data_IF_515296430578
#
_entry.id   IF_515296430578
#
_cell.length_a   1.000
_cell.length_b   1.000
_cell.length_c   1.000
_cell.angle_alpha   90.00
_cell.angle_beta   90.00
_cell.angle_gamma   90.00
#
_symmetry.space_group_name_H-M   'P 1'
#
loop_
_entity.id
_entity.type
_entity.pdbx_description
1 polymer ?
#
# COMPACT_ATOMS: atom_id res chain seq x y z
N UNK A 1 -2.09 -18.32 -13.31
CA UNK A 1 -1.17 -18.94 -12.84
C UNK A 1 -0.88 -19.30 -11.58
N UNK A 2 -0.18 -20.47 -11.11
CA UNK A 2 0.27 -20.46 -9.70
C UNK A 2 1.64 -19.94 -9.18
N UNK A 3 2.04 -19.07 -10.06
CA UNK A 3 3.21 -18.37 -9.91
C UNK A 3 3.09 -17.16 -8.69
N UNK A 4 2.08 -16.53 -8.16
CA UNK A 4 2.42 -16.02 -7.33
C UNK A 4 2.31 -16.52 -5.86
N UNK A 5 1.83 -17.75 -6.06
CA UNK A 5 1.89 -18.68 -4.14
C UNK A 5 3.33 -19.03 -4.17
N UNK A 6 4.46 -18.88 -5.33
CA UNK A 6 5.99 -19.40 -4.89
C UNK A 6 6.83 -18.07 -5.15
N UNK A 7 6.17 -16.87 -5.15
CA UNK A 7 7.05 -15.92 -5.56
C UNK A 7 7.81 -15.86 -4.19
N UNK A 8 9.55 -16.22 -4.34
CA UNK A 8 10.22 -15.57 -3.00
C UNK A 8 9.82 -14.74 -2.32
N UNK A 9 9.85 -13.61 -2.22
CA UNK A 9 9.46 -12.01 -1.51
C UNK A 9 7.93 -12.56 -0.57
N UNK A 10 6.79 -13.23 -1.76
CA UNK A 10 6.09 -12.81 -1.16
C UNK A 10 6.03 -14.45 0.08
N UNK A 11 6.57 -15.63 -0.36
CA UNK A 11 6.72 -16.75 0.79
C UNK A 11 7.43 -16.62 1.88
N UNK A 12 8.37 -15.64 1.75
CA UNK A 12 9.66 -15.35 2.33
C UNK A 12 9.10 -14.28 3.80
N UNK A 13 7.69 -13.58 3.41
CA UNK A 13 6.94 -12.31 3.82
C UNK A 13 6.07 -13.31 5.16
N UNK A 14 5.60 -14.73 4.89
CA UNK A 14 4.62 -15.52 5.63
C UNK A 14 5.35 -16.73 6.39
N UNK A 15 6.80 -16.72 5.63
CA UNK A 15 7.72 -17.80 6.60
C UNK A 15 8.42 -16.63 7.92
N UNK A 16 8.52 -15.72 7.87
CA UNK A 16 9.03 -14.52 8.74
C UNK A 16 7.93 -14.82 9.67
N UNK A 17 6.50 -14.60 9.31
CA UNK A 17 5.67 -14.17 10.34
C UNK A 17 5.28 -15.99 11.16
N UNK A 18 5.71 -16.96 10.05
CA UNK A 18 5.93 -18.37 11.04
C UNK A 18 6.62 -18.29 12.10
N UNK A 19 8.33 -18.19 11.64
CA UNK A 19 9.02 -17.84 12.42
C UNK A 19 9.15 -17.39 13.55
N UNK A 20 8.69 -16.64 13.55
CA UNK A 20 8.38 -15.47 14.61
C UNK A 20 7.12 -15.57 15.68
N UNK A 21 6.44 -16.39 15.16
CA UNK A 21 4.85 -16.41 15.70
C UNK A 21 4.53 -15.21 16.08
N UNK A 22 4.02 -14.41 14.75
CA UNK A 22 3.83 -13.03 14.63
C UNK A 22 2.10 -12.66 13.77
N UNK A 23 2.14 -11.53 12.98
CA UNK A 23 1.08 -11.10 12.44
C UNK A 23 1.81 -10.79 10.74
N UNK A 24 0.89 -10.93 10.08
CA UNK A 24 0.86 -10.52 9.10
C UNK A 24 -0.10 -9.15 8.55
N UNK A 25 0.40 -8.28 7.99
CA UNK A 25 -0.48 -7.19 7.75
C UNK A 25 -0.22 -6.87 6.33
N UNK A 26 -1.53 -6.71 5.62
CA UNK A 26 -1.84 -6.56 4.09
C UNK A 26 -2.38 -5.30 4.33
N UNK A 27 -1.77 -4.19 3.60
CA UNK A 27 -2.09 -2.86 3.38
C UNK A 27 -2.05 -2.55 1.84
N UNK A 28 -2.99 -1.48 1.18
CA UNK A 28 -2.83 -1.08 0.04
C UNK A 28 -4.21 -0.52 -0.18
N UNK A 29 -4.73 0.06 -1.59
CA UNK A 29 -5.78 0.68 -1.82
C UNK A 29 -6.90 -0.52 -2.32
N UNK A 30 -8.03 0.12 -1.50
CA UNK A 30 -9.18 -0.83 -1.55
C UNK A 30 -10.11 -0.02 -2.84
N UNK A 31 -9.95 -0.70 -3.81
CA UNK A 31 -10.70 0.22 -5.25
C UNK A 31 -11.22 -1.19 -5.97
N UNK A 32 -11.86 -0.85 -7.22
CA UNK A 32 -12.01 -1.59 -8.40
C UNK A 32 -11.29 -1.94 -8.86
N UNK A 33 -10.96 -2.78 -9.91
CA UNK A 33 -10.10 -3.13 -11.21
C UNK A 33 -9.60 -2.07 -12.26
N UNK A 34 -10.33 -0.70 -11.90
CA UNK A 34 -10.03 -0.12 -13.00
C UNK A 34 -8.94 1.14 -12.66
N UNK A 35 -8.50 0.96 -11.18
CA UNK A 35 -7.58 1.95 -10.61
C UNK A 35 -5.87 1.14 -11.02
N UNK A 36 -5.22 2.20 -11.34
CA UNK A 36 -3.98 1.66 -11.72
C UNK A 36 -3.20 1.40 -10.48
N UNK A 37 -3.46 1.40 -9.24
CA UNK A 37 -2.72 1.27 -8.31
C UNK A 37 -2.73 0.03 -7.52
N UNK A 38 -4.20 -0.68 -7.60
CA UNK A 38 -4.33 -1.75 -6.77
C UNK A 38 -5.01 -2.70 -8.01
N UNK A 39 -5.51 -4.06 -7.45
CA UNK A 39 -5.93 -4.97 -8.21
C UNK A 39 -6.33 -5.62 -6.92
N UNK A 40 -8.23 -5.84 -6.75
CA UNK A 40 -8.96 -6.65 -5.58
C UNK A 40 -8.36 -7.90 -5.84
N UNK A 41 -8.18 -8.90 -6.47
CA UNK A 41 -7.54 -10.16 -6.92
C UNK A 41 -6.17 -10.46 -6.00
N UNK A 42 -5.12 -9.00 -6.47
CA UNK A 42 -4.56 -9.48 -5.86
C UNK A 42 -4.38 -9.54 -3.86
N UNK A 43 -5.44 -8.62 -3.60
CA UNK A 43 -5.79 -8.80 -1.98
C UNK A 43 -6.06 -10.04 -2.09
N UNK A 44 -7.21 -10.90 -2.76
CA UNK A 44 -7.18 -12.33 -3.03
C UNK A 44 -6.37 -13.06 -2.85
N UNK A 45 -5.26 -12.96 -3.47
CA UNK A 45 -4.12 -13.41 -3.68
C UNK A 45 -3.14 -13.72 -2.01
N UNK A 46 -3.28 -12.78 -1.58
CA UNK A 46 -2.76 -12.32 -0.47
C UNK A 46 -2.91 -13.20 0.37
N UNK A 47 -4.60 -12.64 0.96
CA UNK A 47 -5.36 -13.71 1.54
C UNK A 47 -4.79 -15.27 1.18
N UNK A 48 -5.17 -15.77 0.22
CA UNK A 48 -5.17 -16.75 -0.09
C UNK A 48 -3.77 -17.90 0.53
N UNK A 49 -2.48 -17.03 0.17
CA UNK A 49 -1.10 -17.41 0.32
C UNK A 49 -1.27 -17.42 1.91
N UNK A 50 -1.95 -16.69 2.73
CA UNK A 50 -1.67 -16.53 4.22
C UNK A 50 -2.54 -17.72 4.54
N UNK A 51 -3.69 -17.98 4.19
CA UNK A 51 -4.34 -19.13 4.26
C UNK A 51 -3.75 -20.48 3.70
N UNK A 52 -3.02 -20.77 2.71
CA UNK A 52 -2.43 -21.90 2.42
C UNK A 52 -1.30 -22.06 3.24
N UNK A 53 -0.56 -20.82 4.05
CA UNK A 53 0.52 -20.91 5.00
C UNK A 53 -0.21 -21.57 6.50
N UNK A 54 -1.49 -21.52 6.96
CA UNK A 54 -1.63 -21.81 7.96
C UNK A 54 -1.71 -20.59 9.21
N UNK A 55 -1.48 -19.17 8.18
CA UNK A 55 -1.39 -17.81 9.22
C UNK A 55 -3.03 -17.70 9.11
N UNK A 56 -3.31 -17.55 10.45
CA UNK A 56 -4.68 -16.75 11.10
C UNK A 56 -4.67 -15.18 11.97
N UNK A 57 -3.70 -15.07 11.95
CA UNK A 57 -3.42 -13.58 12.78
C UNK A 57 -2.96 -13.01 11.24
N UNK A 58 -4.04 -12.41 10.33
CA UNK A 58 -3.99 -11.94 9.00
C UNK A 58 -4.70 -10.45 9.60
N UNK A 59 -4.45 -9.05 9.39
CA UNK A 59 -4.67 -7.76 9.54
C UNK A 59 -4.85 -6.83 8.43
N UNK A 60 -5.83 -6.44 7.86
CA UNK A 60 -5.98 -5.65 6.80
C UNK A 60 -5.72 -3.99 7.26
N UNK A 61 -4.68 -3.70 6.19
CA UNK A 61 -5.14 -1.96 6.19
C UNK A 61 -5.51 -0.79 5.24
N UNK A 62 -6.98 -0.94 4.87
CA UNK A 62 -7.45 -0.37 3.41
C UNK A 62 -7.32 1.29 3.30
N UNK A 63 -6.98 1.86 2.17
CA UNK A 63 -6.79 2.84 1.84
C UNK A 63 -8.33 2.72 0.67
N UNK A 64 -9.07 4.16 1.08
CA UNK A 64 -10.38 4.13 0.71
C UNK A 64 -9.69 5.40 -1.05
N UNK A 65 -10.69 5.00 -1.81
CA UNK A 65 -9.66 6.04 -2.98
C UNK A 65 -10.92 7.30 -3.64
N UNK A 66 -11.57 7.14 -4.56
CA UNK A 66 -12.63 8.81 -4.21
C UNK A 66 -12.21 9.33 -5.18
N UNK A 67 -11.01 8.99 -6.09
CA UNK A 67 -10.20 9.49 -7.27
C UNK A 67 -9.98 8.58 -8.68
N UNK A 68 -10.23 7.89 -8.60
CA UNK A 68 -10.02 6.35 -9.50
C UNK A 68 -11.05 5.85 -9.41
N UNK A 69 -11.86 5.86 -8.52
CA UNK A 69 -13.42 5.65 -8.20
C UNK A 69 -14.29 6.85 -8.11
N UNK A 70 -15.72 6.71 -7.86
CA UNK A 70 -16.62 7.20 -7.42
C UNK A 70 -16.25 8.33 -6.41
N UNK A 71 -16.32 9.42 -5.95
CA UNK A 71 -16.47 10.37 -4.43
C UNK A 71 -16.76 9.30 -3.55
N UNK A 72 -17.53 8.51 -3.51
CA UNK A 72 -18.46 8.08 -1.91
C UNK A 72 -18.53 6.44 -2.87
N UNK A 73 -17.96 6.19 -3.34
CA UNK A 73 -18.03 4.04 -3.55
C UNK A 73 -17.52 3.10 -2.03
N UNK A 74 -17.15 4.17 -1.32
CA UNK A 74 -16.15 2.87 -0.42
C UNK A 74 -17.09 1.56 0.42
N UNK A 75 -18.40 2.37 0.85
CA UNK A 75 -19.22 0.90 1.11
C UNK A 75 -18.83 -0.15 0.08
N UNK A 76 -19.48 -0.03 -1.39
CA UNK A 76 -19.59 -1.09 -2.44
C UNK A 76 -17.88 -1.53 -2.24
N UNK A 77 -17.14 -1.05 -2.14
CA UNK A 77 -15.59 -1.13 -2.65
C UNK A 77 -15.35 -2.35 -0.58
N UNK A 78 -15.58 -1.51 0.15
CA UNK A 78 -15.93 -2.23 1.56
C UNK A 78 -16.44 -3.74 1.58
N UNK A 79 -17.92 -3.77 1.10
CA UNK A 79 -18.39 -5.21 1.11
C UNK A 79 -17.93 -5.95 -0.04
N UNK A 80 -17.07 -5.60 -1.03
CA UNK A 80 -16.41 -6.57 -2.02
C UNK A 80 -15.45 -7.37 -1.23
N UNK A 81 -14.35 -6.51 -0.31
CA UNK A 81 -13.56 -6.69 0.24
C UNK A 81 -13.60 -8.10 1.54
N UNK A 82 -14.90 -7.00 1.96
CA UNK A 82 -15.36 -8.65 3.15
C UNK A 82 -16.02 -9.67 2.45
N UNK A 83 -16.30 -9.73 1.47
CA UNK A 83 -16.65 -10.93 0.01
C UNK A 83 -15.60 -12.18 0.40
N UNK A 84 -14.30 -11.04 -0.16
CA UNK A 84 -13.13 -11.67 -0.33
C UNK A 84 -12.94 -12.47 0.91
N UNK A 85 -12.44 -11.60 2.18
CA UNK A 85 -12.15 -12.50 3.31
C UNK A 85 -12.55 -13.29 4.43
N UNK A 86 -14.35 -12.95 3.72
CA UNK A 86 -15.38 -14.24 3.90
C UNK A 86 -15.02 -15.81 3.46
N UNK A 87 -14.64 -15.76 1.95
CA UNK A 87 -14.78 -16.51 1.09
C UNK A 87 -12.99 -17.52 1.24
N UNK A 88 -12.13 -16.38 1.58
CA UNK A 88 -11.04 -17.30 1.53
C UNK A 88 -10.83 -17.95 3.10
N UNK A 89 -11.35 -17.09 4.20
CA UNK A 89 -11.82 -17.31 5.34
C UNK A 89 -10.53 -17.14 6.79
N UNK A 90 -9.56 -15.51 6.16
CA UNK A 90 -8.87 -15.36 6.77
C UNK A 90 -8.79 -13.83 6.86
N UNK A 91 -8.44 -12.81 7.66
CA UNK A 91 -8.34 -11.63 7.49
C UNK A 91 -9.22 -10.82 8.25
N UNK A 92 -8.85 -9.79 9.13
CA UNK A 92 -9.87 -8.62 9.78
C UNK A 92 -9.19 -7.41 9.63
N UNK A 93 -10.25 -6.39 9.23
CA UNK A 93 -9.96 -4.96 8.88
C UNK A 93 -9.35 -3.88 10.14
N UNK A 94 -8.66 -3.84 10.11
CA UNK A 94 -7.85 -2.97 11.61
C UNK A 94 -7.36 -1.59 11.21
N UNK A 95 -7.76 -0.98 10.20
CA UNK A 95 -7.63 0.38 9.51
C UNK A 95 -8.14 0.90 8.77
N UNK A 96 -8.69 1.46 8.33
CA UNK A 96 -9.63 2.78 7.08
C UNK A 96 -8.72 3.40 7.41
N UNK A 97 -8.60 4.52 5.73
CA UNK A 97 -7.59 6.03 5.50
C UNK A 97 -7.67 6.41 4.20
N UNK A 98 -8.49 7.69 3.84
CA UNK A 98 -8.69 7.90 2.45
C UNK A 98 -6.96 8.28 1.71
N UNK A 99 -6.73 7.94 0.86
CA UNK A 99 -5.85 8.14 0.05
C UNK A 99 -5.60 8.95 0.05
N UNK A 100 -5.38 10.26 0.44
CA UNK A 100 -5.48 11.34 0.88
C UNK A 100 -3.68 11.93 1.78
N UNK A 101 -4.27 10.52 2.89
CA UNK A 101 -3.63 10.39 3.46
C UNK A 101 -2.11 9.48 3.22
N UNK A 102 -2.81 7.89 3.13
CA UNK A 102 -1.95 7.06 3.08
C UNK A 102 -0.83 6.99 1.67
N UNK A 103 -1.34 7.54 0.32
CA UNK A 103 -0.66 7.80 -0.52
C UNK A 103 -0.19 9.10 -1.06
N UNK A 104 0.62 9.89 -0.29
CA UNK A 104 0.46 11.15 -0.61
C UNK A 104 1.88 10.96 -1.40
N UNK A 105 2.37 11.57 -2.68
CA UNK A 105 3.28 11.64 -3.11
C UNK A 105 4.55 13.54 -3.14
N UNK A 106 3.73 14.27 -2.50
CA UNK A 106 4.24 15.34 -2.43
C UNK A 106 5.39 15.72 -1.60
N UNK A 107 5.01 14.43 -0.81
CA UNK A 107 6.30 14.93 0.59
C UNK A 107 5.56 15.20 1.86
N UNK A 108 4.04 15.63 1.56
CA UNK A 108 3.44 16.17 2.73
C UNK A 108 3.73 14.67 3.95
N UNK A 109 4.54 15.29 5.26
CA UNK A 109 4.91 13.62 5.69
C UNK A 109 3.90 14.07 7.08
N UNK A 110 3.08 15.03 7.01
CA UNK A 110 2.30 15.32 8.37
C UNK A 110 1.07 14.23 7.86
N UNK A 111 0.13 14.49 6.71
CA UNK A 111 -0.65 13.23 6.34
C UNK A 111 -0.42 12.09 6.45
N UNK A 112 0.99 11.44 5.85
CA UNK A 112 1.57 10.30 5.85
C UNK A 112 1.49 9.75 7.31
N UNK A 113 2.05 10.47 8.44
CA UNK A 113 2.19 9.82 9.82
C UNK A 113 0.95 9.97 10.23
N UNK A 114 -0.26 10.72 10.03
CA UNK A 114 -1.25 10.49 10.38
C UNK A 114 -2.01 8.73 10.46
N UNK A 115 -1.79 8.25 9.09
CA UNK A 115 -2.13 6.90 8.40
C UNK A 115 -1.03 5.69 8.92
N UNK A 116 0.21 6.20 9.18
CA UNK A 116 1.33 5.52 9.85
C UNK A 116 0.93 5.33 11.43
N UNK A 117 0.35 6.24 12.29
CA UNK A 117 0.11 6.43 13.62
C UNK A 117 -1.06 5.71 13.83
N UNK A 118 -1.68 5.52 13.05
CA UNK A 118 -3.47 5.03 13.20
C UNK A 118 -2.84 3.04 13.14
N UNK A 119 -2.22 2.63 12.02
CA UNK A 119 -1.77 1.19 11.90
C UNK A 119 -0.62 1.05 12.58
N UNK A 120 0.33 1.98 13.49
CA UNK A 120 1.61 1.58 14.29
C UNK A 120 1.24 1.46 15.84
N UNK A 121 0.44 3.36 16.04
CA UNK A 121 -0.06 3.55 17.87
C UNK A 121 -1.22 3.17 17.79
N UNK A 122 -2.04 2.79 17.13
CA UNK A 122 -3.39 3.16 17.48
C UNK A 122 -3.87 4.87 17.60
N UNK A 123 -3.33 5.65 16.68
CA UNK A 123 -3.65 6.94 16.95
C UNK A 123 -4.36 7.32 15.82
N UNK A 124 -5.69 7.90 16.13
CA UNK A 124 -6.45 8.10 15.19
C UNK A 124 -7.76 8.49 14.94
N UNK A 125 -8.82 8.70 14.69
CA UNK A 125 -9.98 8.23 15.14
C UNK A 125 -10.56 6.95 15.04
N UNK A 126 -11.72 6.58 15.83
CA UNK A 126 -11.95 5.27 16.20
C UNK A 126 -13.46 5.05 15.83
N UNK A 127 -13.70 3.76 15.39
CA UNK A 127 -14.82 2.88 15.00
C UNK A 127 -15.00 1.36 15.34
N UNK A 128 -16.46 1.03 16.09
CA UNK A 128 -16.32 0.33 16.05
C UNK A 128 -16.42 -0.89 14.74
N UNK A 129 -16.74 -0.59 13.56
CA UNK A 129 -16.95 -1.03 12.16
C UNK A 129 -16.36 -0.56 11.39
N UNK A 130 -15.58 -0.51 9.80
CA UNK A 130 -15.49 0.11 8.64
C UNK A 130 -16.32 0.89 8.45
N UNK A 131 -17.69 0.05 8.33
CA UNK A 131 -19.13 0.54 7.76
C UNK A 131 -19.28 1.59 8.49
N UNK A 132 -18.89 2.28 10.01
CA UNK A 132 -19.03 3.10 11.05
C UNK A 132 -18.59 4.10 10.52
N UNK A 133 -17.05 3.99 10.20
CA UNK A 133 -15.94 4.89 9.74
C UNK A 133 -16.53 5.72 8.47
N UNK A 134 -17.02 4.83 7.21
CA UNK A 134 -17.48 5.41 6.32
C UNK A 134 -18.51 6.10 6.16
N UNK A 135 -19.38 6.05 6.73
CA UNK A 135 -20.80 6.53 7.41
C UNK A 135 -20.79 8.15 8.05
N UNK A 136 -19.87 7.86 9.34
CA UNK A 136 -19.44 8.95 9.60
C UNK A 136 -18.56 10.00 9.11
N UNK A 137 -17.94 9.46 8.00
CA UNK A 137 -17.16 10.70 7.31
C UNK A 137 -17.94 11.35 6.31
N UNK A 138 -18.84 10.26 5.69
CA UNK A 138 -19.91 11.10 4.62
C UNK A 138 -21.03 11.85 5.45
N UNK A 139 -21.51 11.59 6.74
CA UNK A 139 -21.91 12.29 7.32
C UNK A 139 -21.79 13.95 7.78
N UNK A 140 -20.29 14.12 8.25
CA UNK A 140 -19.34 15.01 8.10
C UNK A 140 -18.98 15.58 6.53
N UNK A 141 -19.75 15.06 5.36
CA UNK A 141 -19.26 15.84 4.40
C UNK A 141 -18.19 15.42 3.49
N UNK A 142 -16.81 14.32 4.22
CA UNK A 142 -15.93 13.94 3.58
C UNK A 142 -16.44 12.96 2.66
N UNK A 143 -15.06 13.09 1.69
CA UNK A 143 -15.31 11.75 0.34
C UNK A 143 -14.79 11.03 0.63
N UNK A 144 -14.65 9.37 0.22
CA UNK A 144 -13.51 8.64 0.24
C UNK A 144 -12.23 9.05 0.20
N UNK A 145 -11.63 9.86 -0.57
CA UNK A 145 -10.70 10.30 -0.71
C UNK A 145 -9.78 10.90 0.67
N UNK A 146 -11.16 11.29 1.26
CA UNK A 146 -10.39 12.54 2.64
C UNK A 146 -10.87 11.16 3.99
N UNK A 147 -11.24 10.31 3.76
CA UNK A 147 -11.61 9.31 4.95
C UNK A 147 -10.21 9.88 5.98
N UNK A 148 -10.51 10.35 7.21
CA UNK A 148 -9.49 10.64 8.34
C UNK A 148 -9.37 9.06 8.84
N UNK A 149 -7.73 8.91 9.04
CA UNK A 149 -7.44 7.41 9.14
C UNK A 149 -8.26 7.11 10.99
N UNK A 150 -8.53 5.69 10.79
CA UNK A 150 -9.23 5.46 11.62
C UNK A 150 -8.79 3.49 11.77
N UNK A 151 -8.60 3.88 13.18
CA UNK A 151 -8.55 2.41 13.90
C UNK A 151 -9.82 1.79 13.87
N UNK A 152 -10.06 0.64 13.63
CA UNK A 152 -11.20 -0.28 13.57
C UNK A 152 -11.05 -1.07 15.25
N UNK A 153 -11.91 -1.35 15.97
CA UNK A 153 -11.76 -1.54 17.55
C UNK A 153 -12.48 -3.19 17.42
N UNK A 154 -12.19 -3.90 18.31
CA UNK A 154 -12.38 -5.26 18.65
C UNK A 154 -12.36 -5.52 20.06
N UNK A 155 -13.47 -5.57 20.71
CA UNK A 155 -14.03 -5.86 21.96
C UNK A 155 -13.45 -4.64 22.99
N UNK A 156 -13.46 -3.52 22.50
CA UNK A 156 -13.21 -2.33 23.28
C UNK A 156 -11.87 -1.89 23.27
N UNK A 157 -10.71 -2.77 21.92
CA UNK A 157 -9.48 -2.05 22.15
C UNK A 157 -9.28 -1.98 20.31
N UNK A 158 -8.00 -1.51 19.92
CA UNK A 158 -7.61 -1.66 18.64
C UNK A 158 -7.78 -3.29 17.85
N UNK A 159 -8.25 -3.68 16.58
CA UNK A 159 -8.27 -4.89 16.28
C UNK A 159 -6.62 -5.27 15.73
N UNK A 160 -5.77 -4.39 15.61
CA UNK A 160 -4.36 -4.76 15.21
C UNK A 160 -3.61 -3.38 15.30
N UNK A 161 -2.30 -3.74 15.74
CA UNK A 161 -1.44 -2.73 15.25
C UNK A 161 0.32 -3.47 14.61
N UNK A 162 0.47 -2.97 13.84
CA UNK A 162 1.85 -3.22 13.29
C UNK A 162 3.07 -3.21 14.60
N UNK A 163 3.34 -4.22 14.73
CA UNK A 163 4.78 -4.47 15.75
C UNK A 163 6.20 -4.79 15.35
N UNK A 164 7.13 -5.07 16.12
CA UNK A 164 8.41 -5.90 16.03
C UNK A 164 7.72 -7.09 15.98
N UNK A 165 8.67 -8.00 14.94
CA UNK A 165 8.45 -8.94 14.30
C UNK A 165 7.49 -9.43 13.16
N UNK A 166 6.58 -8.39 12.90
CA UNK A 166 5.37 -8.44 11.96
C UNK A 166 5.92 -8.59 10.75
N UNK A 167 5.16 -8.98 10.13
CA UNK A 167 5.14 -9.09 8.41
C UNK A 167 4.34 -8.10 7.47
N UNK A 168 4.65 -7.17 6.71
CA UNK A 168 3.46 -6.32 5.68
C UNK A 168 3.75 -6.63 4.36
N UNK A 169 2.56 -7.29 3.85
CA UNK A 169 2.80 -6.86 2.80
C UNK A 169 1.86 -5.89 1.64
N UNK A 170 2.33 -4.78 1.38
CA UNK A 170 1.75 -3.81 0.43
C UNK A 170 1.60 -3.75 -0.84
N UNK A 171 0.13 -4.54 -1.42
CA UNK A 171 -0.21 -4.45 -2.83
C UNK A 171 -0.05 -3.85 -3.59
N UNK A 172 -0.03 -2.38 -3.16
CA UNK A 172 -0.19 -1.55 -4.58
C UNK A 172 0.53 -1.87 -5.44
N UNK A 173 0.51 -1.70 -6.92
CA UNK A 173 0.86 -1.79 -7.57
C UNK A 173 2.11 -0.77 -8.70
N UNK A 174 1.24 0.27 -8.28
CA UNK A 174 2.10 1.72 -9.01
C UNK A 174 3.38 2.55 -7.46
N UNK A 175 4.15 2.94 -7.97
CA UNK A 175 4.88 3.10 -6.85
C UNK A 175 4.98 4.74 -6.46
N UNK A 176 4.32 5.41 -7.09
CA UNK A 176 4.60 7.12 -7.12
C UNK A 176 4.09 7.24 -6.10
N UNK A 177 2.64 6.19 -5.63
CA UNK A 177 1.69 7.11 -4.58
C UNK A 177 2.52 6.39 -3.26
N UNK A 178 2.86 4.81 -3.05
CA UNK A 178 3.29 4.23 -2.55
C UNK A 178 4.63 4.36 -1.55
N UNK A 179 5.54 4.85 -2.58
CA UNK A 179 7.15 5.25 -2.17
C UNK A 179 7.39 5.65 -0.96
N UNK A 180 6.23 6.64 -0.88
CA UNK A 180 6.89 7.70 0.21
C UNK A 180 6.06 7.38 1.57
N UNK A 181 4.90 6.65 1.30
CA UNK A 181 4.21 6.30 2.95
C UNK A 181 5.25 4.90 3.25
N UNK A 182 5.95 3.99 2.53
CA UNK A 182 6.64 2.65 2.64
C UNK A 182 8.17 3.33 3.37
N UNK A 183 8.40 4.31 3.21
CA UNK A 183 9.82 5.06 3.63
C UNK A 183 9.62 5.25 5.61
N UNK A 184 8.45 5.54 5.69
CA UNK A 184 8.05 5.37 6.80
C UNK A 184 8.04 4.54 7.93
N UNK A 185 7.91 3.05 7.50
CA UNK A 185 8.34 1.76 7.82
C UNK A 185 9.44 1.51 7.93
N UNK A 186 10.54 1.81 6.41
CA UNK A 186 12.05 1.07 6.16
C UNK A 186 13.26 2.13 5.92
N UNK A 187 12.69 3.27 5.87
CA UNK A 187 14.13 4.11 6.03
C UNK A 187 15.46 3.65 6.11
N UNK A 188 16.02 3.54 5.60
CA UNK A 188 17.65 3.36 5.80
C UNK A 188 18.79 4.07 6.44
N UNK A 189 18.87 5.30 5.82
CA UNK A 189 19.54 6.27 6.25
C UNK A 189 19.06 7.66 6.76
N UNK A 190 19.93 8.20 7.83
CA UNK A 190 19.20 9.44 8.81
C UNK A 190 19.46 10.67 7.47
N UNK A 191 20.36 10.19 6.61
CA UNK A 191 21.02 11.08 5.48
C UNK A 191 19.38 11.39 4.29
N UNK A 192 19.32 9.94 4.01
CA UNK A 192 17.59 10.12 2.87
C UNK A 192 16.23 10.45 3.85
N UNK A 193 16.23 10.60 5.05
CA UNK A 193 15.33 11.45 5.94
C UNK A 193 15.37 12.52 5.87
N UNK A 194 16.73 13.47 6.34
CA UNK A 194 17.00 14.70 6.31
C UNK A 194 16.95 15.29 5.01
N UNK A 195 17.09 14.74 4.15
CA UNK A 195 17.09 15.37 2.51
C UNK A 195 15.46 15.13 2.29
N UNK A 196 14.52 14.48 2.31
CA UNK A 196 13.11 14.72 2.35
C UNK A 196 12.61 15.48 3.31
N UNK A 197 13.13 16.07 4.49
CA UNK A 197 12.91 16.71 5.37
C UNK A 197 11.46 15.56 6.31
N UNK A 198 11.81 13.76 6.35
CA UNK A 198 10.95 13.05 6.33
C UNK A 198 11.46 13.72 8.06
N UNK A 199 10.01 13.04 9.19
CA UNK A 199 10.09 13.09 10.23
C UNK A 199 11.02 12.28 10.85
N UNK A 200 11.49 12.30 11.80
CA UNK A 200 12.48 11.05 13.42
C UNK A 200 11.30 9.95 13.19
N UNK A 201 11.34 8.89 12.74
CA UNK A 201 10.29 7.73 12.73
C UNK A 201 11.54 6.69 14.17
N UNK A 202 11.34 5.92 14.82
CA UNK A 202 12.24 5.14 15.71
C UNK A 202 11.68 3.75 14.53
N UNK A 203 12.82 3.27 14.16
CA UNK A 203 12.42 1.93 13.18
C UNK A 203 11.42 0.83 14.05
N UNK A 204 10.45 0.04 13.29
CA UNK A 204 9.70 -1.00 13.97
C UNK A 204 11.17 -2.34 13.77
N UNK A 205 11.50 -2.85 15.02
CA UNK A 205 12.34 -4.26 15.02
C UNK A 205 11.89 -4.94 14.05
N UNK A 206 12.96 -6.31 13.81
CA UNK A 206 12.28 -6.79 13.21
C UNK A 206 11.18 -6.73 12.09
N UNK A 207 11.05 -5.57 11.36
CA UNK A 207 9.91 -6.06 10.71
C UNK A 207 10.32 -6.00 9.10
N UNK A 208 9.42 -7.56 8.46
CA UNK A 208 9.92 -8.14 7.22
C UNK A 208 8.40 -6.69 6.40
N UNK A 209 8.91 -6.37 5.46
CA UNK A 209 8.41 -5.44 4.86
C UNK A 209 8.53 -5.91 3.09
N UNK A 210 6.90 -6.44 2.61
CA UNK A 210 7.01 -6.91 1.09
C UNK A 210 6.63 -6.17 0.42
N UNK A 211 6.93 -5.60 -1.17
CA UNK A 211 5.76 -5.03 -2.16
C UNK A 211 5.69 -5.57 -2.97
N UNK A 212 4.84 -5.40 -3.54
CA UNK A 212 4.55 -6.10 -5.07
C UNK A 212 5.19 -5.27 -6.15
N UNK A 213 5.62 -4.18 -6.17
CA UNK A 213 6.68 -3.66 -7.76
C UNK A 213 7.89 -3.26 -6.81
N UNK A 214 8.95 -2.82 -7.52
CA UNK A 214 9.94 -1.77 -6.92
C UNK A 214 9.44 -0.67 -6.82
N UNK A 215 9.45 -0.24 -5.50
CA UNK A 215 9.22 1.21 -5.48
C UNK A 215 10.63 2.20 -4.95
N UNK A 216 11.45 1.63 -5.52
CA UNK A 216 12.40 2.62 -5.46
C UNK A 216 13.57 1.76 -4.61
N UNK A 217 14.80 2.59 -5.13
CA UNK A 217 16.41 1.67 -5.01
C UNK A 217 16.61 1.73 -3.57
N UNK A 218 16.56 2.59 -2.67
CA UNK A 218 16.35 3.09 -1.40
C UNK A 218 15.77 2.54 -0.22
N UNK A 219 14.96 1.99 -0.26
CA UNK A 219 13.91 1.23 0.35
C UNK A 219 14.48 -0.20 0.94
N UNK A 220 14.44 -0.61 1.88
CA UNK A 220 14.95 -2.02 2.55
C UNK A 220 13.40 -2.51 2.90
N UNK A 221 13.45 -3.35 1.48
CA UNK A 221 12.08 -3.47 1.18
C UNK A 221 12.27 -5.27 0.37
N UNK A 222 11.63 -6.31 0.26
CA UNK A 222 11.74 -7.61 -0.77
C UNK A 222 10.28 -7.08 -1.40
N UNK A 223 10.87 -7.16 -2.81
CA UNK A 223 10.04 -6.91 -4.12
C UNK A 223 9.24 -7.77 -5.00
N UNK A 224 7.59 -8.07 -5.06
CA UNK A 224 7.80 -9.41 -5.46
C UNK A 224 8.30 -9.81 -6.82
N UNK A 225 7.68 -8.32 -7.63
CA UNK A 225 7.77 -8.15 -9.23
C UNK A 225 8.95 -7.51 -9.31
N UNK A 226 9.78 -7.09 -9.87
CA UNK A 226 11.16 -5.96 -9.28
C UNK A 226 10.81 -5.94 -11.15
N UNK A 227 11.35 -4.56 -11.25
CA UNK A 227 10.96 -4.34 -13.24
C UNK A 227 11.23 -4.71 -13.72
N UNK A 228 11.00 -5.00 -14.92
CA UNK A 228 11.46 -6.00 -16.49
C UNK A 228 12.00 -4.82 -17.26
N UNK A 229 13.53 -5.08 -17.46
CA UNK A 229 14.57 -4.05 -18.51
C UNK A 229 13.65 -4.62 -19.77
N UNK A 230 13.25 -3.41 -20.19
CA UNK A 230 12.86 -3.60 -21.41
C UNK A 230 14.05 -3.20 -22.69
N UNK A 231 14.30 -4.34 -23.48
CA UNK A 231 15.14 -4.34 -24.16
C UNK A 231 14.82 -2.74 -25.80
N UNK A 232 13.69 -3.08 -26.08
CA UNK A 232 13.43 -1.69 -26.96
C UNK A 232 12.17 -1.06 -26.26
N UNK A 233 12.53 0.25 -26.36
CA UNK A 233 11.03 1.27 -26.49
C UNK A 233 11.10 1.78 -27.41
N UNK A 234 9.87 2.50 -28.11
CA UNK A 234 9.30 3.48 -28.97
C UNK A 234 10.27 4.75 -28.72
N UNK A 235 11.20 5.60 -28.55
CA UNK A 235 12.22 6.19 -28.03
C UNK A 235 13.85 5.52 -28.64
N UNK A 236 13.58 4.70 -27.99
CA UNK A 236 14.83 3.92 -28.27
C UNK A 236 15.11 3.74 -29.71
N UNK A 237 13.89 3.14 -30.34
CA UNK A 237 13.70 2.58 -31.69
C UNK A 237 13.92 3.79 -32.91
N UNK A 238 13.47 4.45 -32.29
CA UNK A 238 13.32 5.91 -33.13
C UNK A 238 15.01 6.62 -32.49
N UNK A 239 15.83 5.79 -32.59
CA UNK A 239 16.79 6.87 -31.63
C UNK A 239 17.85 7.43 -32.92
N UNK A 240 18.15 7.11 -33.85
CA UNK A 240 18.26 7.74 -35.23
C UNK A 240 17.52 9.23 -35.62
N UNK A 241 15.95 9.48 -34.72
CA UNK A 241 15.17 10.32 -35.30
C UNK A 241 15.52 11.42 -33.82
N UNK A 242 15.11 13.04 -34.99
CA UNK A 242 14.91 13.76 -33.31
C UNK A 242 13.38 13.46 -33.18
N UNK A 243 13.49 13.87 -31.36
CA UNK A 243 12.20 13.50 -31.00
C UNK A 243 11.61 14.86 -30.28
N UNK A 244 10.65 14.57 -29.79
CA UNK A 244 9.93 16.14 -29.43
C UNK A 244 9.20 15.77 -28.09
N UNK A 245 9.31 15.77 -26.76
CA UNK A 245 8.29 15.55 -25.70
C UNK A 245 7.89 16.67 -25.58
N UNK A 246 6.34 16.98 -24.97
CA UNK A 246 5.56 17.76 -24.70
C UNK A 246 4.62 17.47 -24.03
N UNK A 247 4.81 17.60 -22.81
CA UNK A 247 3.40 17.72 -21.74
C UNK A 247 3.66 18.81 -20.58
N UNK A 248 2.36 18.57 -20.04
CA UNK A 248 2.23 19.60 -18.62
C UNK A 248 3.18 19.30 -17.53
N UNK A 249 3.42 19.52 -16.73
CA UNK A 249 4.29 19.35 -16.05
C UNK A 249 4.10 18.55 -15.15
N UNK A 250 3.19 18.02 -14.28
CA UNK A 250 2.40 16.56 -13.80
C UNK A 250 3.08 15.44 -14.80
N UNK A 251 2.57 15.80 -16.01
CA UNK A 251 2.96 14.34 -17.07
C UNK A 251 4.31 14.41 -17.40
N UNK A 252 5.33 15.16 -17.12
CA UNK A 252 6.63 15.21 -17.55
C UNK A 252 7.62 13.86 -17.29
N UNK A 253 7.13 13.58 -16.08
CA UNK A 253 8.05 12.47 -16.01
C UNK A 253 7.14 10.56 -16.98
N UNK A 254 5.84 11.14 -17.02
CA UNK A 254 4.97 10.05 -17.58
C UNK A 254 5.76 9.74 -19.23
N UNK A 255 6.25 10.76 -20.31
CA UNK A 255 6.47 11.11 -21.35
C UNK A 255 8.10 10.98 -21.76
N UNK A 256 9.08 11.13 -20.42
CA UNK A 256 10.03 10.71 -20.67
C UNK A 256 10.69 9.14 -20.35
N UNK A 257 10.55 9.39 -18.29
CA UNK A 257 10.84 8.49 -18.06
C UNK A 257 10.09 7.09 -17.80
N UNK A 258 8.76 7.25 -17.90
CA UNK A 258 7.90 5.55 -18.12
C UNK A 258 7.43 5.43 -19.12
N UNK A 259 7.60 6.54 -20.21
CA UNK A 259 7.40 6.23 -22.02
C UNK A 259 8.82 5.85 -22.61
N UNK A 260 9.64 5.73 -21.45
CA UNK A 260 11.27 5.15 -22.22
C UNK A 260 11.90 4.11 -21.41
N UNK A 261 10.44 3.52 -20.44
CA UNK A 261 11.00 2.43 -20.42
C UNK A 261 11.73 2.59 -18.42
N UNK A 262 11.90 3.68 -18.28
CA UNK A 262 12.35 3.85 -16.71
C UNK A 262 13.67 4.25 -16.75
N UNK A 263 14.13 4.93 -18.27
CA UNK A 263 15.46 5.41 -18.35
C UNK A 263 15.67 6.76 -18.31
N UNK A 264 16.33 7.20 -17.66
CA UNK A 264 16.91 8.76 -18.20
C UNK A 264 17.12 8.95 -19.82
N UNK A 265 16.28 10.00 -20.33
CA UNK A 265 17.29 9.82 -21.39
C UNK A 265 17.82 11.42 -21.56
#
# INVERSE_FOLDING_TARGET
>A
DRSFFINPALVSAVHHVRKNNSKLHVMGLMGNSDSPHSDPEHFKAVLQLAKNNNIQEVYCHLFTDGRDSYPRSAQEHLEYHKQIIKEVGVGKIATLSGRFYAMDRAKNWKRLTMAYDAMVFARGEVAESPEEAIERAYASGLTDEYLLPTVILNQGGPTAKISAGDAVIFYNLRSDRARQFTKLFVAKNKASIMHDNMPIIDKIKDLHFTVMTDFGPDLDVHTAFPKCILAATLPMVLGNLKQLYIAESEKFAHITYFFNGGYDS
#
